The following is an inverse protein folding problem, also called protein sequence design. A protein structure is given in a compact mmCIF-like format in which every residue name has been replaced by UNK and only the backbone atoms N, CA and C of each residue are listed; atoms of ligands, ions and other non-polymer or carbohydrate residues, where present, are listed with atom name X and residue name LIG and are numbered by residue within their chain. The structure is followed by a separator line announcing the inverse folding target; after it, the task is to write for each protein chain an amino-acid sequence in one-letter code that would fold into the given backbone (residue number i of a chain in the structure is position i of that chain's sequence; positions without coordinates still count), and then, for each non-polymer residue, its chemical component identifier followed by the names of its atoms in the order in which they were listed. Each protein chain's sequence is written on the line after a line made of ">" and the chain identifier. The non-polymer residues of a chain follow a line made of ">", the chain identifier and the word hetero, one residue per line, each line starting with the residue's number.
data_IF_518694476851
#
_entry.id   IF_518694476851
#
_cell.length_a   1.000
_cell.length_b   1.000
_cell.length_c   1.000
_cell.angle_alpha   90.00
_cell.angle_beta   90.00
_cell.angle_gamma   90.00
#
_symmetry.space_group_name_H-M   'P 1'
#
loop_
_entity.id
_entity.type
_entity.pdbx_description
1 polymer ?
#
# COMPACT_ATOMS: atom_id res chain seq x y z
N UNK A 1 -11.21 -6.41 2.19
CA UNK A 1 -10.59 -5.38 2.15
C UNK A 1 -11.96 -4.24 2.02
N UNK A 2 -11.40 -3.39 2.84
CA UNK A 2 -11.85 -2.11 2.58
C UNK A 2 -12.28 -1.70 1.11
N UNK A 3 -11.52 -1.53 0.08
CA UNK A 3 -11.72 -1.05 -1.05
C UNK A 3 -13.22 -1.90 -1.78
N UNK A 4 -13.14 -3.36 -1.53
CA UNK A 4 -14.28 -4.20 -1.27
C UNK A 4 -15.46 -3.93 -1.13
N UNK A 5 -15.65 -3.65 0.12
CA UNK A 5 -16.65 -2.65 1.45
C UNK A 5 -16.96 -1.58 0.64
N UNK A 6 -16.30 -0.75 -0.01
CA UNK A 6 -16.42 0.73 -0.25
C UNK A 6 -17.23 0.57 -1.98
N UNK A 7 -16.55 -0.47 -3.11
CA UNK A 7 -17.39 -0.90 -4.01
C UNK A 7 -18.68 -1.27 -3.73
N UNK A 8 -19.30 -2.80 -2.89
CA UNK A 8 -20.36 -2.83 -2.34
C UNK A 8 -21.27 -2.20 -2.51
N UNK A 9 -20.90 -1.06 -1.29
CA UNK A 9 -21.78 0.07 -1.05
C UNK A 9 -22.28 0.90 -1.71
N UNK A 10 -21.18 1.56 -2.51
CA UNK A 10 -21.36 2.65 -3.67
C UNK A 10 -20.85 3.66 -3.21
N UNK A 11 -19.99 3.73 -2.03
CA UNK A 11 -19.35 4.50 -1.32
C UNK A 11 -18.60 5.44 -1.94
N UNK A 12 -19.35 7.17 -1.63
CA UNK A 12 -18.65 7.93 -2.27
C UNK A 12 -17.52 8.52 -1.75
N UNK A 13 -16.65 8.59 -3.00
CA UNK A 13 -14.85 8.96 -2.81
C UNK A 13 -14.13 9.85 -1.57
N UNK A 14 -15.12 11.20 -1.19
CA UNK A 14 -15.21 11.50 -0.01
C UNK A 14 -15.32 10.88 1.40
N UNK A 15 -16.00 9.63 1.18
CA UNK A 15 -16.26 8.75 2.66
C UNK A 15 -15.28 7.64 2.98
N UNK A 16 -14.88 7.41 1.72
CA UNK A 16 -13.66 6.10 1.48
C UNK A 16 -12.35 7.10 2.43
N UNK A 17 -12.14 7.86 1.83
CA UNK A 17 -11.15 8.87 2.65
C UNK A 17 -11.40 9.31 4.06
N UNK A 18 -12.29 9.55 4.27
CA UNK A 18 -12.84 9.73 5.77
C UNK A 18 -13.01 8.20 6.30
N UNK A 19 -13.43 7.24 5.96
CA UNK A 19 -13.45 6.08 6.74
C UNK A 19 -12.20 5.60 6.92
N UNK A 20 -11.14 5.60 5.72
CA UNK A 20 -10.02 5.16 6.18
C UNK A 20 -8.91 5.90 7.14
N UNK A 21 -9.02 7.11 7.33
CA UNK A 21 -8.06 7.62 7.71
C UNK A 21 -8.76 7.32 9.31
N UNK A 22 -9.75 7.21 9.43
CA UNK A 22 -9.91 6.63 11.16
C UNK A 22 -9.69 5.75 11.06
N UNK A 23 -9.32 4.13 10.30
CA UNK A 23 -9.30 3.29 10.59
C UNK A 23 -7.43 3.22 10.85
N UNK A 24 -6.71 4.63 10.49
CA UNK A 24 -5.51 4.37 10.53
C UNK A 24 -5.45 4.50 12.19
N UNK A 25 -4.34 3.72 12.82
CA UNK A 25 -3.67 3.36 14.09
C UNK A 25 -2.02 3.81 14.24
N UNK A 26 -1.65 3.70 15.49
CA UNK A 26 -0.38 3.64 15.98
C UNK A 26 0.32 4.76 14.73
N UNK A 27 1.10 4.04 14.18
CA UNK A 27 2.65 5.19 13.92
C UNK A 27 1.62 5.43 12.17
N UNK A 28 0.85 4.92 11.75
CA UNK A 28 0.06 5.48 10.50
C UNK A 28 -1.02 6.66 10.31
N UNK A 29 -1.23 6.51 12.10
CA UNK A 29 -2.06 7.67 12.79
C UNK A 29 -1.30 9.03 12.82
N UNK A 30 -0.12 8.43 13.71
CA UNK A 30 1.40 10.27 13.58
C UNK A 30 1.62 10.37 12.14
N UNK A 31 1.62 9.68 11.18
CA UNK A 31 2.35 10.11 9.92
C UNK A 31 1.31 10.65 9.24
N UNK A 32 -0.04 9.94 9.28
CA UNK A 32 -0.97 10.78 8.38
C UNK A 32 -1.39 12.07 8.74
N UNK A 33 -1.02 12.90 10.19
CA UNK A 33 -1.01 13.75 10.69
C UNK A 33 -0.28 14.58 10.60
N UNK A 34 1.11 14.51 10.64
CA UNK A 34 2.15 14.86 10.51
C UNK A 34 2.49 15.38 8.78
N UNK A 35 1.98 14.12 7.65
CA UNK A 35 1.90 14.73 6.42
C UNK A 35 1.14 15.89 6.28
N UNK A 36 -0.51 15.64 6.49
CA UNK A 36 -1.15 16.71 6.37
C UNK A 36 -1.33 18.64 6.93
N UNK A 37 -0.34 18.35 8.35
CA UNK A 37 0.01 19.44 9.11
C UNK A 37 0.83 20.32 8.34
N UNK A 38 1.76 19.60 7.78
CA UNK A 38 2.97 20.50 6.99
C UNK A 38 1.40 21.12 5.12
N UNK A 39 0.55 20.25 4.64
CA UNK A 39 0.41 20.64 3.68
C UNK A 39 -1.41 20.67 3.58
N UNK A 40 -1.47 22.32 4.48
CA UNK A 40 -2.90 21.91 5.07
C UNK A 40 -4.16 22.66 4.21
N UNK A 41 -3.85 23.20 3.00
CA UNK A 41 -4.52 23.40 1.37
C UNK A 41 -5.12 22.57 0.64
N UNK A 42 -3.96 21.61 0.59
CA UNK A 42 -3.86 20.15 -0.49
C UNK A 42 -4.79 18.91 0.62
N UNK A 43 -5.52 19.14 1.55
CA UNK A 43 -6.54 18.32 2.12
C UNK A 43 -7.55 18.32 2.36
N UNK A 44 -8.09 19.22 1.80
CA UNK A 44 -9.64 19.10 1.96
C UNK A 44 -9.90 18.42 0.08
N UNK A 45 -8.91 18.37 -0.92
CA UNK A 45 -8.87 17.76 -2.07
C UNK A 45 -8.69 16.47 -2.00
N UNK A 46 -7.93 15.68 -1.18
CA UNK A 46 -7.59 14.13 -1.50
C UNK A 46 -8.92 13.67 -1.65
N UNK A 47 -8.42 12.67 -2.59
CA UNK A 47 -8.99 11.97 -3.07
C UNK A 47 -9.07 10.41 -2.58
N UNK A 48 -9.54 9.39 -2.97
CA UNK A 48 -9.37 7.97 -2.70
C UNK A 48 -8.13 7.58 -3.19
N UNK A 49 -7.83 8.02 -4.14
CA UNK A 49 -7.09 7.44 -5.03
C UNK A 49 -5.81 7.84 -4.90
N UNK A 50 -5.59 9.56 -4.70
CA UNK A 50 -4.68 9.66 -3.65
C UNK A 50 -4.14 9.40 -2.37
N UNK A 51 -5.42 9.10 -1.58
CA UNK A 51 -5.00 8.58 -0.28
C UNK A 51 -3.87 7.14 -0.48
N UNK A 52 -4.98 6.51 -1.89
CA UNK A 52 -3.97 5.11 -1.92
C UNK A 52 -2.34 5.25 -2.20
N UNK A 53 -2.14 6.35 -2.95
CA UNK A 53 -0.80 6.23 -4.05
C UNK A 53 0.23 6.79 -2.18
N UNK A 54 -0.57 7.66 -1.31
CA UNK A 54 0.06 7.95 -0.70
C UNK A 54 0.42 7.56 0.43
N UNK A 55 -0.51 6.17 0.60
CA UNK A 55 -0.52 4.96 1.51
C UNK A 55 0.96 3.70 1.36
N UNK A 56 0.61 3.98 -0.09
CA UNK A 56 1.65 2.98 -0.93
C UNK A 56 3.17 3.47 -1.18
N UNK A 57 3.55 4.75 -1.34
CA UNK A 57 4.89 5.36 -1.04
C UNK A 57 4.80 5.53 0.22
N UNK A 58 4.38 5.24 1.14
CA UNK A 58 4.80 5.68 2.48
C UNK A 58 5.47 3.85 2.75
N UNK A 59 4.52 3.12 2.51
CA UNK A 59 5.06 2.30 3.01
C UNK A 59 5.79 1.18 2.21
N UNK A 60 5.30 1.05 0.60
CA UNK A 60 6.02 0.31 -0.57
C UNK A 60 6.04 1.30 -1.55
N UNK A 61 7.48 2.09 -0.88
CA UNK A 61 8.41 2.71 -2.01
C UNK A 61 8.69 2.47 -3.20
N UNK A 62 8.46 3.12 -4.17
CA UNK A 62 9.10 2.51 -5.38
C UNK A 62 10.58 2.05 -5.51
N UNK A 63 11.22 2.43 -4.76
CA UNK A 63 13.17 1.52 -4.59
C UNK A 63 12.92 -0.01 -4.46
N UNK A 64 11.95 0.11 -3.22
CA UNK A 64 11.58 -1.31 -2.35
C UNK A 64 10.90 -1.82 -3.25
N UNK A 65 9.66 -1.53 -4.16
CA UNK A 65 9.12 -2.64 -5.09
C UNK A 65 10.22 -2.93 -6.39
N UNK A 66 10.69 -1.78 -6.77
CA UNK A 66 11.83 -2.25 -7.63
C UNK A 66 12.80 -2.97 -7.16
N UNK A 67 13.06 -3.10 -6.32
CA UNK A 67 14.22 -4.01 -5.51
C UNK A 67 14.00 -5.42 -5.60
N UNK A 68 12.53 -5.57 -5.10
CA UNK A 68 11.11 -6.94 -4.91
C UNK A 68 11.27 -7.45 -6.38
N UNK A 69 10.73 -6.93 -7.33
CA UNK A 69 10.79 -7.17 -9.01
C UNK A 69 12.25 -7.49 -9.53
N UNK A 70 13.56 -6.64 -8.89
CA UNK A 70 14.68 -7.39 -9.45
C UNK A 70 15.38 -9.00 -8.70
N UNK A 71 14.87 -9.02 -7.97
CA UNK A 71 14.87 -9.87 -6.97
C UNK A 71 14.19 -11.22 -7.54
N UNK A 72 12.78 -11.15 -8.05
CA UNK A 72 11.98 -12.03 -8.67
C UNK A 72 12.13 -12.39 -10.02
N UNK A 73 12.86 -11.34 -10.94
CA UNK A 73 13.31 -11.79 -12.04
C UNK A 73 14.76 -12.48 -12.31
N UNK A 74 15.40 -12.28 -10.84
CA UNK A 74 16.94 -12.95 -10.72
C UNK A 74 16.32 -14.41 -10.12
N UNK A 75 14.94 -14.65 -9.39
CA UNK A 75 14.91 -16.11 -9.24
C UNK A 75 14.43 -16.84 -9.96
N UNK A 76 15.53 -17.91 -9.95
CA UNK A 76 15.58 -19.07 -10.80
C UNK A 76 16.14 -20.49 -9.23
N UNK A 77 15.47 -21.21 -9.67
CA UNK A 77 15.68 -22.93 -8.69
C UNK A 77 17.18 -23.12 -8.08
N UNK A 78 17.41 -23.46 -9.31
CA UNK A 78 19.08 -23.83 -8.87
C UNK A 78 19.55 -24.98 -8.42
N UNK A 79 20.30 -24.54 -7.54
CA UNK A 79 20.38 -25.88 -6.32
C UNK A 79 19.42 -25.96 -5.53
N UNK A 80 18.28 -25.06 -5.37
CA UNK A 80 17.47 -25.13 -4.02
C UNK A 80 16.55 -26.04 -4.47
N UNK A 81 16.04 -26.60 -3.23
CA UNK A 81 14.93 -27.37 -3.44
C UNK A 81 13.00 -27.04 -3.77
N UNK A 82 13.06 -27.77 -4.15
CA UNK A 82 11.11 -26.88 -4.78
C UNK A 82 10.73 -26.54 -3.81
N UNK A 83 10.61 -26.83 -2.79
CA UNK A 83 9.48 -25.81 -1.78
C UNK A 83 10.20 -24.71 -1.46
N UNK A 84 11.94 -24.54 -1.12
CA UNK A 84 12.12 -23.19 -1.12
C UNK A 84 12.03 -22.41 -2.22
N UNK A 85 12.40 -22.83 -3.21
CA UNK A 85 12.06 -22.21 -4.59
C UNK A 85 10.50 -21.77 -4.37
N UNK A 86 9.57 -22.65 -4.30
CA UNK A 86 7.96 -21.82 -4.33
C UNK A 86 8.06 -21.31 -3.29
N UNK A 87 8.39 -21.38 -2.42
CA UNK A 87 8.28 -20.54 -1.13
C UNK A 87 8.87 -18.97 -1.06
N UNK A 88 9.74 -18.81 -1.94
CA UNK A 88 10.49 -17.83 -2.14
C UNK A 88 9.61 -17.01 -3.50
N UNK A 89 9.37 -17.77 -4.52
CA UNK A 89 8.31 -17.15 -5.77
C UNK A 89 7.13 -16.35 -5.38
N UNK A 90 6.45 -17.67 -4.37
CA UNK A 90 5.12 -17.00 -3.62
C UNK A 90 5.30 -15.63 -2.40
N UNK A 91 6.61 -16.04 -1.47
CA UNK A 91 6.57 -14.74 -0.75
C UNK A 91 7.15 -13.37 -1.79
N UNK A 92 8.21 -13.46 -3.09
CA UNK A 92 7.76 -12.21 -3.94
C UNK A 92 6.96 -12.03 -4.77
N UNK A 93 6.17 -12.99 -5.50
CA UNK A 93 4.84 -12.88 -6.40
C UNK A 93 3.90 -12.23 -5.07
N UNK A 94 3.70 -12.23 -4.35
CA UNK A 94 2.38 -11.30 -3.36
C UNK A 94 3.16 -10.01 -3.56
N UNK A 95 4.13 -9.59 -3.67
CA UNK A 95 5.02 -8.16 -3.28
C UNK A 95 4.75 -7.35 -4.50
#
# INVERSE_FOLDING_TARGET
>A
GLEFIFEVMDCPDRYRVICTQLQLTGDARLWWNAYWSMRPGEKAGCTWDMLKELVREKYYPSYYRAEMERQFLALHQGTRTVDEYEREFTRLAAF
#
